data_IF_832764543136
#
_entry.id   IF_832764543136
#
_cell.length_a   1.000
_cell.length_b   1.000
_cell.length_c   1.000
_cell.angle_alpha   90.00
_cell.angle_beta   90.00
_cell.angle_gamma   90.00
#
_symmetry.space_group_name_H-M   'P 1'
#
loop_
_entity.id
_entity.type
_entity.pdbx_description
1 polymer ?
#
# COMPACT_ATOMS: atom_id res chain seq x y z
N UNK A 1 25.60 -31.41 -41.05
CA UNK A 1 23.79 -31.18 -40.51
C UNK A 1 23.47 -30.01 -40.62
N UNK A 2 22.78 -29.43 -41.21
CA UNK A 2 22.44 -28.12 -41.28
C UNK A 2 21.20 -27.85 -40.67
N UNK A 3 20.96 -26.94 -39.82
CA UNK A 3 19.86 -26.48 -38.92
C UNK A 3 18.74 -26.22 -39.68
N UNK A 4 17.98 -27.15 -39.50
CA UNK A 4 16.11 -27.21 -39.93
C UNK A 4 15.62 -25.93 -39.97
N UNK A 5 15.40 -24.66 -40.81
CA UNK A 5 15.20 -22.99 -40.82
C UNK A 5 13.60 -23.46 -40.00
N UNK A 6 12.95 -23.02 -39.07
CA UNK A 6 11.21 -23.12 -38.61
C UNK A 6 11.09 -22.49 -39.69
N UNK A 7 9.81 -23.40 -39.81
CA UNK A 7 8.34 -22.60 -40.15
C UNK A 7 7.88 -21.31 -40.24
N UNK A 8 7.62 -20.48 -40.88
CA UNK A 8 6.93 -19.72 -40.65
C UNK A 8 5.40 -19.43 -40.00
N UNK A 9 5.14 -20.75 -39.89
CA UNK A 9 3.69 -21.11 -38.26
C UNK A 9 4.67 -20.95 -37.06
N UNK A 10 5.25 -21.55 -36.86
CA UNK A 10 6.31 -21.89 -35.70
C UNK A 10 6.82 -20.41 -35.30
N UNK A 11 7.49 -19.59 -36.17
CA UNK A 11 8.07 -18.25 -35.62
C UNK A 11 6.63 -17.33 -35.18
N UNK A 12 5.59 -17.43 -36.19
CA UNK A 12 3.96 -16.76 -35.62
C UNK A 12 4.10 -16.86 -34.37
N UNK A 13 3.91 -18.13 -34.07
CA UNK A 13 2.74 -18.69 -32.89
C UNK A 13 3.88 -18.25 -31.46
N UNK A 14 5.17 -17.95 -31.66
CA UNK A 14 6.64 -17.92 -30.77
C UNK A 14 6.31 -16.15 -30.16
N UNK A 15 6.16 -15.64 -31.53
CA UNK A 15 5.78 -14.29 -31.39
C UNK A 15 4.75 -13.80 -30.72
N UNK A 16 3.44 -14.98 -30.81
CA UNK A 16 1.91 -14.40 -29.88
C UNK A 16 2.21 -15.02 -28.64
N UNK A 17 3.10 -15.91 -28.28
CA UNK A 17 3.30 -16.15 -26.92
C UNK A 17 3.89 -15.09 -26.19
N UNK A 18 4.95 -14.50 -26.76
CA UNK A 18 6.38 -14.03 -25.91
C UNK A 18 5.11 -12.14 -25.72
N UNK A 19 3.80 -11.91 -26.53
CA UNK A 19 3.37 -11.08 -26.14
C UNK A 19 2.13 -11.18 -25.12
N UNK A 20 2.39 -12.30 -24.49
CA UNK A 20 0.82 -12.88 -23.87
C UNK A 20 1.01 -12.43 -22.34
N UNK A 21 2.65 -11.94 -22.11
CA UNK A 21 3.09 -12.70 -21.14
C UNK A 21 3.29 -11.63 -19.79
N UNK A 22 3.74 -10.33 -19.90
CA UNK A 22 3.66 -9.42 -19.20
C UNK A 22 2.63 -8.76 -18.66
N UNK A 23 1.24 -8.89 -19.04
CA UNK A 23 -0.13 -7.96 -19.19
C UNK A 23 -1.05 -7.88 -17.44
N UNK A 24 -0.67 -9.22 -17.36
CA UNK A 24 -1.85 -9.29 -16.10
C UNK A 24 -1.73 -8.30 -14.67
N UNK A 25 0.04 -8.04 -14.41
CA UNK A 25 0.52 -7.36 -13.41
C UNK A 25 0.05 -5.68 -13.55
N UNK A 26 0.21 -5.39 -15.14
CA UNK A 26 0.04 -4.03 -15.56
C UNK A 26 -1.47 -3.56 -14.75
N UNK A 27 -2.57 -4.55 -15.34
CA UNK A 27 -3.60 -4.28 -15.25
C UNK A 27 -3.92 -4.23 -13.97
N UNK A 28 -4.07 -5.15 -13.39
CA UNK A 28 -4.16 -5.21 -11.75
C UNK A 28 -3.75 -3.95 -11.34
N UNK A 29 -2.40 -3.20 -11.60
CA UNK A 29 -1.85 -2.27 -10.72
C UNK A 29 -3.15 -1.25 -11.60
N UNK A 30 -3.22 -0.96 -12.81
CA UNK A 30 -3.99 0.46 -13.24
C UNK A 30 -5.40 0.04 -12.33
N UNK A 31 -6.20 -1.19 -12.27
CA UNK A 31 -7.70 -0.97 -11.38
C UNK A 31 -7.41 -0.58 -10.24
N UNK A 32 -6.18 -1.36 -9.36
CA UNK A 32 -6.19 -0.64 -7.94
C UNK A 32 -6.25 0.44 -7.82
N UNK A 33 -5.32 1.15 -8.87
CA UNK A 33 -5.22 2.74 -8.85
C UNK A 33 -6.70 3.39 -9.10
N UNK A 34 -6.83 2.80 -9.79
CA UNK A 34 -8.31 3.71 -10.20
C UNK A 34 -9.58 3.41 -9.54
N UNK A 35 -9.18 2.17 -8.42
CA UNK A 35 -10.24 1.77 -7.52
C UNK A 35 -9.90 3.06 -6.36
N UNK A 36 -8.47 3.46 -6.12
CA UNK A 36 -8.17 4.35 -5.10
C UNK A 36 -8.50 6.07 -5.19
N UNK A 37 -8.62 6.31 -6.20
CA UNK A 37 -8.50 7.61 -7.11
C UNK A 37 -10.35 7.49 -6.66
N UNK A 38 -11.26 6.80 -7.15
CA UNK A 38 -12.29 6.84 -6.70
C UNK A 38 -12.87 6.73 -5.30
N UNK A 39 -12.21 6.04 -5.15
CA UNK A 39 -12.37 6.72 -3.09
C UNK A 39 -11.88 7.58 -2.48
N UNK A 40 -10.59 8.35 -3.21
CA UNK A 40 -10.56 9.73 -2.37
C UNK A 40 -11.41 11.03 -3.25
N UNK A 41 -11.80 10.53 -4.14
CA UNK A 41 -13.16 11.32 -5.01
C UNK A 41 -14.01 11.18 -4.30
N UNK A 42 -14.86 10.08 -3.47
CA UNK A 42 -15.96 10.16 -2.75
C UNK A 42 -15.46 10.58 -1.35
N UNK A 43 -14.41 10.64 -0.79
CA UNK A 43 -13.86 11.66 0.53
C UNK A 43 -13.88 12.81 0.32
N UNK A 44 -13.29 13.41 -1.01
CA UNK A 44 -13.94 14.58 -1.23
C UNK A 44 -15.28 15.13 -1.04
N UNK A 45 -16.16 14.30 -1.73
CA UNK A 45 -17.67 14.32 -1.13
C UNK A 45 -18.31 14.63 -0.26
N UNK A 46 -17.71 13.30 0.50
CA UNK A 46 -17.83 14.07 1.95
C UNK A 46 -17.69 15.25 2.81
N UNK A 47 -16.52 15.69 1.99
CA UNK A 47 -16.03 16.93 2.55
C UNK A 47 -14.50 16.50 3.73
N UNK A 48 -14.15 15.36 3.23
CA UNK A 48 -13.04 15.12 3.97
C UNK A 48 -11.57 16.29 3.53
N UNK A 49 -11.88 16.93 2.61
CA UNK A 49 -10.91 17.75 2.29
C UNK A 49 -10.96 18.99 3.66
N UNK A 50 -12.09 19.18 4.06
CA UNK A 50 -12.23 20.18 5.42
C UNK A 50 -12.21 19.47 7.14
N UNK A 51 -13.38 18.33 7.36
CA UNK A 51 -13.37 17.71 7.98
C UNK A 51 -12.33 16.81 8.64
N UNK A 52 -11.78 15.95 7.58
CA UNK A 52 -10.76 15.19 8.20
C UNK A 52 -9.74 15.34 7.41
N UNK A 53 -8.85 16.15 7.17
CA UNK A 53 -7.80 16.89 6.32
C UNK A 53 -6.63 16.19 6.15
N UNK A 54 -6.51 15.67 7.57
CA UNK A 54 -5.01 14.78 7.64
C UNK A 54 -5.29 13.29 7.05
N UNK A 55 -6.29 12.68 7.24
CA UNK A 55 -6.53 11.35 6.27
C UNK A 55 -6.63 11.50 4.94
N UNK A 56 -7.46 12.24 4.76
CA UNK A 56 -7.40 12.85 3.28
C UNK A 56 -6.24 13.17 2.20
N UNK A 57 -5.47 14.23 2.55
CA UNK A 57 -3.97 14.68 2.56
C UNK A 57 -3.13 13.31 2.36
N UNK A 58 -3.37 12.25 3.29
CA UNK A 58 -2.56 10.83 2.99
C UNK A 58 -2.80 10.18 2.51
N UNK A 59 -3.91 9.90 1.80
CA UNK A 59 -5.07 9.38 0.71
C UNK A 59 -4.42 9.84 -0.49
N UNK A 60 -4.54 10.95 -0.58
CA UNK A 60 -4.27 11.73 -2.22
C UNK A 60 -2.69 11.53 -2.27
N UNK A 61 -1.60 11.90 -1.31
CA UNK A 61 -0.42 11.67 -1.09
C UNK A 61 -0.28 10.14 -1.36
N UNK A 62 -0.42 9.52 -1.25
CA UNK A 62 -0.57 7.42 -1.75
C UNK A 62 -0.94 7.20 -2.96
N UNK A 63 -2.45 7.52 -3.56
CA UNK A 63 -2.67 7.79 -4.58
C UNK A 63 -1.76 8.40 -5.76
N UNK A 64 -1.08 9.77 -5.45
CA UNK A 64 -0.40 10.36 -6.54
C UNK A 64 0.72 9.39 -6.28
N UNK A 65 1.60 9.10 -5.50
CA UNK A 65 2.85 7.96 -5.79
C UNK A 65 2.23 6.36 -6.21
N UNK A 66 1.28 6.13 -6.08
CA UNK A 66 0.89 4.48 -6.88
C UNK A 66 0.65 5.09 -8.32
N UNK A 67 0.17 6.55 -8.46
CA UNK A 67 0.03 6.44 -10.04
C UNK A 67 1.54 6.70 -10.90
N UNK A 68 2.74 7.31 -10.01
CA UNK A 68 4.16 7.44 -10.56
C UNK A 68 4.57 6.09 -10.95
N UNK A 69 4.13 5.06 -9.44
CA UNK A 69 4.86 4.16 -9.55
C UNK A 69 4.40 3.07 -10.88
N UNK A 70 3.26 3.44 -10.94
CA UNK A 70 2.53 2.93 -12.30
C UNK A 70 3.18 3.18 -13.30
N UNK A 71 3.54 4.78 -13.60
CA UNK A 71 3.87 4.95 -15.03
C UNK A 71 5.20 4.58 -14.98
N UNK A 72 6.11 4.47 -13.88
CA UNK A 72 7.73 3.21 -14.12
C UNK A 72 7.90 1.88 -14.34
N UNK A 73 6.67 1.40 -14.02
CA UNK A 73 6.57 -0.06 -14.54
C UNK A 73 6.49 -0.57 -13.17
N UNK A 74 6.60 0.03 -11.88
CA UNK A 74 6.45 -0.70 -10.69
C UNK A 74 5.45 -1.47 -10.14
N UNK A 75 4.84 -2.15 -10.62
CA UNK A 75 3.29 -2.09 -10.70
C UNK A 75 3.24 -3.17 -9.04
N UNK A 76 4.50 -3.88 -8.62
CA UNK A 76 3.91 -4.37 -7.29
C UNK A 76 4.05 -2.69 -6.13
N UNK A 77 5.03 -1.63 -6.57
CA UNK A 77 4.45 -1.41 -5.25
C UNK A 77 3.55 -0.16 -5.90
N UNK A 78 3.06 0.25 -7.11
CA UNK A 78 1.84 0.67 -7.19
C UNK A 78 0.72 -0.09 -6.78
N UNK A 79 0.70 -1.10 -6.56
CA UNK A 79 -0.18 -1.99 -5.96
C UNK A 79 -0.64 -1.75 -4.57
N UNK A 80 0.58 -1.79 -3.33
CA UNK A 80 0.46 -1.85 -2.50
C UNK A 80 -0.21 -0.09 -1.83
N UNK A 81 1.12 0.90 -2.71
CA UNK A 81 0.34 2.26 -2.51
C UNK A 81 -0.91 2.32 -2.30
N UNK A 82 -1.52 2.02 -3.84
CA UNK A 82 -2.87 2.28 -3.81
C UNK A 82 -3.84 1.61 -2.23
N UNK A 83 -3.65 0.40 -2.19
CA UNK A 83 -4.34 0.05 -1.32
C UNK A 83 -3.98 0.89 0.19
N UNK A 84 -2.88 1.29 0.30
CA UNK A 84 -2.62 2.33 1.72
C UNK A 84 -3.23 3.62 1.31
N UNK A 85 -3.13 3.77 0.12
CA UNK A 85 -4.33 5.37 -0.12
C UNK A 85 -5.76 4.98 -0.31
N UNK A 86 -5.93 3.86 -0.22
CA UNK A 86 -7.76 3.42 -0.46
C UNK A 86 -8.01 3.23 1.10
N UNK A 87 -7.09 2.60 1.70
CA UNK A 87 -7.43 3.27 3.48
C UNK A 87 -7.69 4.04 3.78
N UNK A 88 -6.73 4.68 3.64
CA UNK A 88 -6.72 6.15 4.19
C UNK A 88 -7.94 7.23 3.73
N UNK A 89 -8.54 7.12 2.60
CA UNK A 89 -9.77 7.60 1.75
C UNK A 89 -10.72 7.15 2.77
N UNK A 90 -11.07 5.78 2.81
CA UNK A 90 -12.28 5.01 3.40
C UNK A 90 -12.02 5.92 4.68
N UNK A 91 -10.92 5.98 5.56
CA UNK A 91 -10.84 6.80 7.01
C UNK A 91 -10.88 8.30 6.91
N UNK A 92 -10.68 9.16 5.86
CA UNK A 92 -11.19 10.24 5.49
C UNK A 92 -12.51 10.32 5.17
N UNK A 93 -13.80 9.20 4.66
CA UNK A 93 -14.76 9.10 4.48
C UNK A 93 -15.65 9.17 5.54
N UNK A 94 -14.89 8.48 6.43
CA UNK A 94 -15.59 7.86 7.79
C UNK A 94 -15.65 9.11 8.56
N UNK A 95 -14.40 9.78 8.69
CA UNK A 95 -14.24 10.77 10.10
C UNK A 95 -15.16 12.30 9.44
N UNK A 96 -15.06 12.57 8.10
CA UNK A 96 -15.71 13.64 7.99
C UNK A 96 -17.03 13.47 7.66
N UNK A 97 -17.58 12.53 7.90
CA UNK A 97 -19.07 11.96 8.50
C UNK A 97 -19.41 11.96 9.77
N UNK A 98 -18.06 12.17 10.76
CA UNK A 98 -18.88 12.49 11.94
C UNK A 98 -18.35 10.98 12.72
N UNK A 99 -17.67 9.79 11.84
CA UNK A 99 -16.98 8.55 12.68
C UNK A 99 -15.91 8.63 13.20
N UNK A 100 -15.55 7.58 14.24
CA UNK A 100 -14.20 7.70 15.11
C UNK A 100 -12.94 7.07 14.18
N UNK A 101 -12.28 7.47 14.28
CA UNK A 101 -10.77 6.75 13.16
C UNK A 101 -10.48 5.59 13.83
N UNK A 102 -10.53 4.90 12.71
CA UNK A 102 -9.73 3.13 13.33
C UNK A 102 -8.31 3.44 13.53
N UNK A 103 -8.03 3.21 13.79
CA UNK A 103 -6.26 3.19 13.99
C UNK A 103 -5.99 1.44 13.81
N UNK A 104 -6.50 0.32 14.12
CA UNK A 104 -6.33 -0.71 13.95
C UNK A 104 -5.70 -0.76 12.26
N UNK A 105 -7.46 -0.14 11.90
CA UNK A 105 -7.63 0.01 10.42
C UNK A 105 -6.09 0.10 9.33
N UNK A 106 -5.01 1.28 10.06
CA UNK A 106 -4.60 1.64 9.53
C UNK A 106 -2.94 1.15 10.07
N UNK A 107 -3.06 0.28 10.72
CA UNK A 107 -2.01 -0.33 10.84
C UNK A 107 -1.82 -1.69 10.19
N UNK A 108 -2.66 -2.15 9.74
CA UNK A 108 -3.02 -3.64 8.76
C UNK A 108 -2.10 -3.49 7.55
N UNK A 109 -1.89 -2.36 7.27
CA UNK A 109 -0.72 -2.55 6.12
C UNK A 109 0.58 -3.53 6.02
N UNK A 110 0.86 -3.78 7.19
CA UNK A 110 2.46 -4.68 7.65
C UNK A 110 2.18 -6.43 7.36
N UNK A 111 0.96 -6.67 7.07
CA UNK A 111 0.63 -7.86 6.79
C UNK A 111 1.08 -8.63 5.47
N UNK A 112 1.77 -7.90 4.58
CA UNK A 112 2.73 -8.21 3.63
C UNK A 112 3.65 -9.67 4.03
N UNK A 113 3.51 -10.23 5.19
CA UNK A 113 4.41 -11.02 5.43
C UNK A 113 3.73 -12.44 5.44
N UNK A 114 4.25 -12.73 3.94
CA UNK A 114 4.91 -14.20 3.46
C UNK A 114 3.46 -14.99 3.94
N UNK A 115 2.41 -15.24 3.13
CA UNK A 115 2.07 -16.78 2.85
C UNK A 115 3.08 -17.89 2.66
N UNK A 116 3.85 -17.76 3.93
CA UNK A 116 4.43 -19.56 3.78
C UNK A 116 3.99 -20.45 4.98
N UNK A 117 2.86 -21.12 5.01
CA UNK A 117 2.76 -21.76 6.22
C UNK A 117 3.32 -21.66 7.16
N UNK A 118 2.57 -21.34 8.57
CA UNK A 118 2.36 -22.32 9.67
C UNK A 118 1.28 -22.23 10.07
N UNK A 119 0.34 -22.94 10.27
CA UNK A 119 -0.69 -23.57 10.92
C UNK A 119 -0.50 -24.29 12.26
N UNK A 120 -0.29 -23.67 13.40
CA UNK A 120 -0.20 -23.97 14.51
C UNK A 120 0.38 -23.23 15.85
N UNK A 121 -0.01 -22.71 17.09
CA UNK A 121 0.81 -22.58 18.12
C UNK A 121 -0.77 -21.71 18.89
N UNK A 122 -1.32 -22.02 20.31
CA UNK A 122 -2.21 -21.02 20.53
C UNK A 122 -1.32 -19.98 21.73
N UNK A 123 -1.86 -19.39 21.96
CA UNK A 123 -1.64 -17.97 22.99
C UNK A 123 -0.56 -17.79 23.69
N UNK A 124 0.21 -16.66 23.34
CA UNK A 124 1.37 -16.16 24.48
C UNK A 124 0.59 -14.67 24.46
N UNK A 125 0.41 -14.74 25.99
CA UNK A 125 0.02 -13.41 26.54
C UNK A 125 1.39 -12.65 26.35
N UNK A 126 1.85 -11.11 26.38
CA UNK A 126 2.62 -10.06 26.92
C UNK A 126 2.96 -10.52 28.17
N UNK A 127 3.71 -11.00 28.50
CA UNK A 127 4.30 -10.77 29.97
C UNK A 127 5.20 -9.13 30.01
N UNK A 128 4.40 -7.97 30.62
CA UNK A 128 5.17 -7.33 31.01
C UNK A 128 6.26 -7.16 31.99
N UNK A 129 7.40 -6.83 31.16
CA UNK A 129 8.46 -6.28 31.74
C UNK A 129 8.70 -5.10 32.34
N UNK A 130 8.67 -4.01 33.43
CA UNK A 130 8.72 -3.13 33.46
C UNK A 130 10.12 -2.63 33.40
N UNK A 131 10.69 -1.47 32.66
CA UNK A 131 11.96 -0.87 32.18
C UNK A 131 11.99 0.64 33.30
N UNK A 132 12.66 0.24 34.57
CA UNK A 132 13.04 1.42 35.18
C UNK A 132 13.23 2.60 34.27
N UNK A 133 12.72 3.90 34.31
CA UNK A 133 12.98 4.99 34.04
C UNK A 133 14.45 5.61 35.11
N UNK A 134 15.68 5.81 34.66
CA UNK A 134 16.59 6.19 35.21
C UNK A 134 16.61 7.67 35.38
N UNK A 135 16.10 8.56 36.36
CA UNK A 135 16.48 10.05 36.26
C UNK A 135 17.67 10.55 35.81
N UNK A 136 18.29 10.83 35.37
CA UNK A 136 19.60 11.20 34.71
C UNK A 136 19.40 12.97 35.46
N UNK A 137 20.07 13.66 36.60
CA UNK A 137 20.32 14.48 36.87
C UNK A 137 21.05 14.99 35.91
N UNK A 138 20.22 15.97 34.88
CA UNK A 138 20.69 17.72 34.49
C UNK A 138 21.23 18.28 35.61
N UNK A 139 22.20 18.61 35.65
CA UNK A 139 22.86 19.85 36.35
C UNK A 139 22.97 20.97 35.72
N UNK A 140 22.51 22.22 35.83
CA UNK A 140 22.82 23.37 36.08
C UNK A 140 24.29 23.65 35.61
N UNK A 141 25.03 24.34 34.81
CA UNK A 141 26.34 25.15 35.22
C UNK A 141 25.91 26.37 34.48
N UNK A 142 25.30 27.22 35.60
CA UNK A 142 25.30 28.88 35.48
C UNK A 142 27.03 29.09 36.01
N UNK A 143 28.05 29.69 35.33
CA UNK A 143 28.94 30.93 35.82
C UNK A 143 29.86 31.53 34.72
N UNK A 144 29.15 32.87 34.87
CA UNK A 144 30.35 33.58 34.57
C UNK A 144 30.48 34.16 33.19
#
# INVERSE_FOLDING_TARGET
MLPRSPSPSTACALLIALLAAPGCTATLAMLRVTETGRAVAEAEEAGASVNAAFEYQLALRHYQQAMEEHGDAQYRTSVDLAKIGMTWAEQAKIVATGGTRDINALQGGDDLSDESGNLNGPGKKPSGEGGELEDEDFLEEEDK
#
